data_IF_749153875820
#
_entry.id   IF_749153875820
#
_cell.length_a   1.000
_cell.length_b   1.000
_cell.length_c   1.000
_cell.angle_alpha   90.00
_cell.angle_beta   90.00
_cell.angle_gamma   90.00
#
_symmetry.space_group_name_H-M   'P 1'
#
loop_
_entity.id
_entity.type
_entity.pdbx_description
1 polymer ?
#
# COMPACT_ATOMS: atom_id res chain seq x y z
N UNK A 1 -12.45 5.61 -25.10
CA UNK A 1 -11.97 4.82 -24.90
C UNK A 1 -12.52 4.53 -24.65
N UNK A 2 -12.67 4.57 -24.60
CA UNK A 2 -13.04 4.09 -23.87
C UNK A 2 -12.45 3.81 -23.44
N UNK A 3 -11.96 4.33 -23.16
CA UNK A 3 -11.57 4.19 -22.42
C UNK A 3 -11.30 3.30 -22.09
N UNK A 4 -10.97 3.36 -21.62
CA UNK A 4 -10.62 2.66 -21.52
C UNK A 4 -10.28 2.20 -21.23
N UNK A 5 -9.24 1.88 -20.58
CA UNK A 5 -9.32 1.33 -20.44
C UNK A 5 -8.32 1.03 -19.46
N UNK A 6 -7.27 0.93 -18.57
CA UNK A 6 -7.17 0.77 -17.41
C UNK A 6 -7.03 0.57 -16.18
N UNK A 7 -6.19 0.75 -16.08
CA UNK A 7 -7.12 0.81 -15.94
C UNK A 7 -8.26 1.40 -16.40
N UNK A 8 -7.69 2.37 -17.39
CA UNK A 8 -8.32 2.99 -18.05
C UNK A 8 -10.03 2.57 -18.24
N UNK A 9 -9.39 0.91 -17.77
CA UNK A 9 -10.73 -0.05 -18.23
C UNK A 9 -11.05 0.04 -16.69
N UNK A 10 -10.77 0.10 -15.40
CA UNK A 10 -11.31 0.53 -14.49
C UNK A 10 -12.46 1.48 -14.73
N UNK A 11 -11.99 2.56 -15.10
CA UNK A 11 -12.56 3.95 -14.73
C UNK A 11 -14.05 3.49 -16.15
N UNK A 12 -13.36 3.33 -16.80
CA UNK A 12 -14.86 2.83 -17.89
C UNK A 12 -15.88 2.21 -16.97
N UNK A 13 -15.60 0.79 -16.29
CA UNK A 13 -16.40 -0.03 -15.80
C UNK A 13 -17.47 0.87 -14.88
N UNK A 14 -16.67 1.79 -13.70
CA UNK A 14 -17.29 2.36 -13.05
C UNK A 14 -17.72 3.83 -13.17
N UNK A 15 -17.55 4.56 -14.71
CA UNK A 15 -17.74 5.23 -14.99
C UNK A 15 -17.33 6.97 -13.93
N UNK A 16 -15.94 6.11 -13.06
CA UNK A 16 -15.69 7.51 -12.72
C UNK A 16 -14.31 7.30 -12.76
N UNK A 17 -13.72 8.64 -12.14
CA UNK A 17 -11.98 8.91 -12.11
C UNK A 17 -11.68 8.70 -10.33
N UNK A 18 -10.15 8.62 -10.87
CA UNK A 18 -10.01 8.42 -9.46
C UNK A 18 -8.53 9.60 -9.12
N UNK A 19 -8.48 10.00 -8.25
CA UNK A 19 -7.60 10.35 -7.93
C UNK A 19 -6.57 10.50 -6.44
N UNK A 20 -5.50 9.66 -6.73
CA UNK A 20 -4.20 9.26 -5.72
C UNK A 20 -3.20 10.23 -4.96
N UNK A 21 -3.95 9.37 -3.81
CA UNK A 21 -2.46 9.57 -2.52
C UNK A 21 -1.25 9.03 -2.63
N UNK A 22 -0.48 9.24 -2.20
CA UNK A 22 1.22 8.35 -2.59
C UNK A 22 2.03 9.16 -1.05
N UNK A 23 2.25 7.67 -0.86
CA UNK A 23 3.41 7.91 0.17
C UNK A 23 4.68 7.01 -0.74
N UNK A 24 5.98 7.60 -0.66
CA UNK A 24 7.23 7.45 -1.32
C UNK A 24 7.87 6.61 -0.26
N UNK A 25 8.89 5.54 -0.02
CA UNK A 25 9.93 5.29 0.61
C UNK A 25 10.18 5.44 2.30
N UNK A 26 8.24 5.28 2.74
CA UNK A 26 7.73 4.82 3.80
C UNK A 26 8.44 3.88 4.23
N UNK A 27 9.50 4.10 5.18
CA UNK A 27 10.11 3.16 6.55
C UNK A 27 9.27 2.29 7.38
N UNK A 28 8.86 1.29 7.49
CA UNK A 28 8.60 0.31 8.42
C UNK A 28 8.86 -1.06 9.06
N UNK A 29 9.10 -1.05 10.26
CA UNK A 29 9.72 -2.15 10.47
C UNK A 29 9.13 -3.16 11.14
N UNK A 30 9.34 -4.39 10.80
CA UNK A 30 8.46 -5.74 10.79
C UNK A 30 9.44 -7.00 11.07
N UNK A 31 9.32 -7.98 11.63
CA UNK A 31 9.48 -8.90 11.43
C UNK A 31 9.19 -10.34 10.28
N UNK A 32 10.18 -10.62 9.21
CA UNK A 32 9.27 -10.70 8.02
C UNK A 32 11.05 -11.65 7.63
N UNK A 33 10.41 -13.03 6.90
CA UNK A 33 11.55 -13.72 6.37
C UNK A 33 11.34 -15.11 7.04
N UNK A 34 11.43 -16.65 5.34
CA UNK A 34 11.27 -17.70 6.04
C UNK A 34 12.80 -18.15 7.16
N UNK A 35 13.81 -17.74 6.74
CA UNK A 35 15.07 -18.50 7.21
C UNK A 35 15.10 -17.68 9.24
N UNK A 36 15.73 -18.51 9.57
CA UNK A 36 15.90 -18.35 10.82
C UNK A 36 17.06 -17.09 11.52
N UNK A 37 17.43 -16.65 10.68
CA UNK A 37 18.11 -15.57 11.24
C UNK A 37 17.38 -14.55 10.75
N UNK A 38 16.34 -14.25 9.79
CA UNK A 38 15.32 -13.50 9.65
C UNK A 38 14.15 -13.30 10.70
N UNK A 39 13.81 -14.59 11.29
CA UNK A 39 13.04 -14.49 12.70
C UNK A 39 13.51 -13.75 14.00
N UNK A 40 14.86 -13.19 13.94
CA UNK A 40 15.48 -12.99 15.19
C UNK A 40 15.21 -11.43 15.83
N UNK A 41 14.93 -10.86 14.69
CA UNK A 41 14.52 -9.28 14.82
C UNK A 41 14.15 -8.45 13.78
N UNK A 42 13.24 -7.74 13.74
CA UNK A 42 12.55 -6.53 13.09
C UNK A 42 13.50 -6.47 11.71
N UNK A 43 13.49 -6.19 10.54
CA UNK A 43 13.99 -5.61 9.04
C UNK A 43 13.06 -4.36 9.44
N UNK A 44 13.86 -3.63 8.46
CA UNK A 44 13.29 -2.36 7.94
C UNK A 44 13.17 -2.54 6.41
N UNK A 45 11.36 -2.35 6.39
CA UNK A 45 11.42 -2.43 4.74
C UNK A 45 11.24 -0.93 4.42
N UNK A 46 11.00 -0.55 3.01
CA UNK A 46 10.71 0.22 2.42
C UNK A 46 9.05 0.39 1.48
N UNK A 47 8.35 0.92 2.06
CA UNK A 47 6.75 0.78 1.50
C UNK A 47 6.82 1.96 0.39
N UNK A 48 6.16 2.14 -0.68
CA UNK A 48 5.34 2.99 -1.69
C UNK A 48 3.80 2.39 -1.51
N UNK A 49 2.95 3.62 -1.81
CA UNK A 49 1.67 3.11 -1.45
C UNK A 49 1.02 3.93 -2.40
N UNK A 50 0.10 3.62 -2.96
CA UNK A 50 -1.16 4.42 -3.68
C UNK A 50 -2.50 4.02 -3.56
N UNK A 51 -2.77 4.84 -2.88
CA UNK A 51 -4.18 4.93 -2.70
C UNK A 51 -4.95 6.11 -3.26
N UNK A 52 -6.11 5.23 -4.31
CA UNK A 52 -7.30 5.86 -4.72
C UNK A 52 -8.16 6.52 -4.38
N UNK A 53 -8.97 7.43 -4.34
CA UNK A 53 -9.48 8.32 -3.69
C UNK A 53 -10.82 9.04 -4.83
N UNK A 54 -11.51 8.94 -4.13
CA UNK A 54 -12.76 9.66 -5.43
C UNK A 54 -12.58 11.05 -5.76
N UNK A 55 -12.46 10.88 -7.16
CA UNK A 55 -12.15 12.49 -7.73
C UNK A 55 -12.79 13.89 -6.89
N UNK A 56 -13.95 13.98 -6.23
CA UNK A 56 -14.47 14.79 -5.68
C UNK A 56 -13.92 15.41 -4.40
N UNK A 57 -12.89 14.51 -4.03
CA UNK A 57 -11.94 14.86 -2.46
C UNK A 57 -11.57 15.68 -2.78
N UNK A 58 -11.28 16.50 -3.48
CA UNK A 58 -10.28 18.29 -3.49
C UNK A 58 -11.53 19.12 -3.86
N UNK A 59 -12.54 18.99 -3.53
CA UNK A 59 -13.53 19.90 -4.65
C UNK A 59 -13.97 20.84 -3.00
N UNK A 60 -14.28 20.30 -2.03
CA UNK A 60 -14.87 20.96 -0.70
C UNK A 60 -13.52 21.32 0.15
N UNK A 61 -12.22 20.96 0.29
CA UNK A 61 -11.35 21.49 1.08
C UNK A 61 -11.44 21.52 2.38
N UNK A 62 -11.69 19.88 2.61
CA UNK A 62 -12.50 19.38 3.87
C UNK A 62 -11.49 18.06 4.00
N UNK A 63 -11.15 18.12 5.25
CA UNK A 63 -10.39 16.33 5.62
C UNK A 63 -11.16 14.99 5.77
N UNK A 64 -12.38 15.68 5.62
CA UNK A 64 -13.13 14.46 6.27
C UNK A 64 -13.24 13.93 4.79
N UNK A 65 -13.90 14.42 3.50
CA UNK A 65 -13.74 14.15 2.47
C UNK A 65 -12.67 13.48 1.49
N UNK A 66 -11.78 13.11 2.52
CA UNK A 66 -10.35 12.52 1.67
C UNK A 66 -9.53 11.53 3.12
N UNK A 67 -8.49 10.75 2.40
CA UNK A 67 -7.75 9.86 3.35
C UNK A 67 -6.70 10.53 3.75
N UNK A 68 -6.98 10.62 5.09
CA UNK A 68 -5.50 10.93 5.98
C UNK A 68 -4.00 10.42 6.02
N UNK A 69 -3.64 10.81 5.01
CA UNK A 69 -2.46 9.85 4.82
C UNK A 69 -1.20 9.94 6.33
N UNK A 70 -1.53 11.32 7.18
CA UNK A 70 -0.66 10.45 8.53
C UNK A 70 -1.38 9.42 9.07
N UNK A 71 -2.50 9.33 9.09
CA UNK A 71 -2.98 8.27 9.82
C UNK A 71 -3.02 6.81 9.22
N UNK A 72 -2.90 7.04 8.17
CA UNK A 72 -2.45 5.50 7.29
C UNK A 72 -1.06 5.12 7.70
N UNK A 73 -0.05 5.66 7.78
CA UNK A 73 1.20 5.85 7.75
C UNK A 73 1.40 5.48 9.32
N UNK A 74 0.60 5.85 10.65
CA UNK A 74 0.43 5.51 11.98
C UNK A 74 -0.28 4.21 11.86
N UNK A 75 -1.49 3.87 11.04
CA UNK A 75 -2.24 2.48 11.09
C UNK A 75 -1.30 1.37 10.73
N UNK A 76 -0.57 1.55 9.53
CA UNK A 76 0.24 1.00 9.36
C UNK A 76 1.50 0.35 10.11
N UNK A 77 2.36 1.07 10.40
CA UNK A 77 3.35 0.72 11.37
C UNK A 77 2.98 0.08 12.32
N UNK A 78 2.20 0.81 13.45
CA UNK A 78 1.43 -0.07 14.15
C UNK A 78 0.84 -1.43 14.25
N UNK A 79 0.36 -1.72 13.10
CA UNK A 79 -0.11 -3.01 12.77
C UNK A 79 1.23 -4.43 12.24
N UNK A 80 1.88 -3.37 11.97
CA UNK A 80 3.21 -4.32 11.40
C UNK A 80 4.20 -4.39 12.48
N UNK A 81 4.58 -3.73 13.22
CA UNK A 81 5.17 -3.86 14.91
C UNK A 81 4.54 -4.81 15.69
N UNK A 82 3.21 -5.14 15.57
CA UNK A 82 2.84 -5.96 16.35
C UNK A 82 2.89 -7.77 15.86
N UNK A 83 3.12 -7.67 14.06
CA UNK A 83 2.72 -9.08 13.66
C UNK A 83 3.77 -9.61 13.26
N UNK A 84 3.48 -10.52 12.31
CA UNK A 84 4.79 -11.19 11.72
C UNK A 84 4.84 -11.89 10.63
N UNK A 85 5.46 -12.10 9.78
CA UNK A 85 5.24 -12.56 8.27
C UNK A 85 6.35 -13.35 8.11
N UNK A 86 5.79 -14.31 7.07
CA UNK A 86 7.23 -15.06 6.62
C UNK A 86 7.51 -14.48 5.33
N UNK A 87 5.77 -14.43 4.37
CA UNK A 87 6.18 -13.89 2.76
C UNK A 87 5.87 -12.73 2.93
N UNK A 88 6.98 -11.62 1.78
CA UNK A 88 6.56 -10.30 1.27
C UNK A 88 4.82 -9.84 0.89
N UNK A 89 4.25 -11.38 0.49
CA UNK A 89 2.98 -11.44 -0.40
C UNK A 89 1.83 -11.60 0.76
N UNK A 90 2.40 -11.93 1.89
CA UNK A 90 0.97 -11.99 2.97
C UNK A 90 1.39 -10.73 3.87
N UNK A 91 1.99 -9.86 3.64
CA UNK A 91 2.93 -8.57 4.32
C UNK A 91 1.89 -7.74 3.45
N UNK A 92 2.11 -7.65 1.82
CA UNK A 92 1.60 -7.00 1.37
C UNK A 92 -0.06 -6.78 0.99
N UNK A 93 -0.71 -8.49 1.27
CA UNK A 93 -1.97 -8.49 1.41
C UNK A 93 -2.78 -8.08 2.88
N UNK A 94 -1.70 -8.07 3.74
CA UNK A 94 -1.92 -7.46 5.18
C UNK A 94 -2.27 -5.80 5.19
N UNK A 95 -1.55 -5.57 4.41
CA UNK A 95 -1.39 -3.55 4.45
C UNK A 95 -2.61 -3.45 3.11
N UNK A 96 -2.75 -3.82 2.12
CA UNK A 96 -4.06 -3.46 1.25
C UNK A 96 -5.44 -3.71 2.44
N UNK A 97 -5.22 -4.77 3.30
CA UNK A 97 -6.63 -5.26 3.52
C UNK A 97 -6.72 -4.11 4.30
N UNK A 98 -6.02 -3.95 5.11
CA UNK A 98 -6.14 -2.69 6.38
C UNK A 98 -6.05 -1.32 6.01
N UNK A 99 -5.45 -1.18 4.59
CA UNK A 99 -6.08 0.55 4.37
C UNK A 99 -7.23 0.42 3.63
N UNK A 100 -8.07 -0.65 3.13
CA UNK A 100 -9.32 -0.83 1.92
C UNK A 100 -10.40 -0.78 3.49
N UNK A 101 -10.07 -1.52 4.92
CA UNK A 101 -11.31 -1.82 5.70
C UNK A 101 -11.35 -0.49 6.58
N UNK A 102 -10.55 0.27 6.74
CA UNK A 102 -9.87 1.11 7.66
C UNK A 102 -10.15 2.33 7.49
N UNK A 103 -9.89 3.46 5.99
CA UNK A 103 -10.00 4.11 5.40
C UNK A 103 -10.95 4.51 4.17
N UNK A 104 -10.84 5.15 3.48
CA UNK A 104 -12.55 5.67 2.82
C UNK A 104 -11.30 5.18 1.26
N UNK A 105 -10.58 4.62 1.09
CA UNK A 105 -9.84 4.45 -0.33
C UNK A 105 -10.80 3.37 -0.95
N UNK A 106 -10.44 3.74 -2.17
CA UNK A 106 -11.17 2.95 -3.16
C UNK A 106 -10.20 1.89 -3.76
N UNK A 107 -8.85 1.79 -3.91
CA UNK A 107 -8.51 1.22 -4.16
C UNK A 107 -6.80 1.46 -3.65
N UNK A 108 -5.69 0.22 -3.69
CA UNK A 108 -4.36 0.97 -3.07
C UNK A 108 -3.83 -0.30 -3.80
N UNK A 109 -2.32 0.51 -4.22
CA UNK A 109 -1.18 -0.35 -4.53
C UNK A 109 -0.34 -0.29 -3.64
N UNK A 110 0.12 -1.36 -3.48
CA UNK A 110 1.22 -1.97 -1.85
C UNK A 110 2.78 -2.58 -2.93
N UNK A 111 3.46 -1.28 -2.53
CA UNK A 111 4.75 -1.75 -3.20
C UNK A 111 5.46 -2.01 -1.99
N UNK A 112 6.69 -3.10 -1.58
CA UNK A 112 7.16 -3.16 -0.43
C UNK A 112 8.40 -3.93 -1.27
N UNK A 113 9.76 -3.15 -0.50
CA UNK A 113 11.20 -3.13 -0.91
C UNK A 113 11.94 -3.65 0.21
N UNK A 114 12.72 -4.69 -0.03
CA UNK A 114 13.36 -5.41 1.26
C UNK A 114 14.97 -4.72 0.95
N UNK A 115 15.59 -3.87 1.72
CA UNK A 115 16.92 -3.30 1.10
C UNK A 115 18.07 -4.37 1.14
N UNK A 116 18.74 -4.34 0.32
CA UNK A 116 20.08 -4.80 0.63
C UNK A 116 19.98 -6.38 0.80
N UNK A 117 18.97 -7.25 0.28
CA UNK A 117 18.92 -8.40 0.31
C UNK A 117 19.87 -9.30 -0.70
N UNK A 118 19.53 -8.88 -1.85
CA UNK A 118 20.76 -9.54 -2.78
C UNK A 118 21.96 -8.88 -3.22
N UNK A 119 22.64 -9.41 -3.74
CA UNK A 119 23.97 -8.63 -4.23
C UNK A 119 23.68 -8.27 -5.43
N UNK A 120 23.65 -7.17 -5.89
CA UNK A 120 24.12 -6.96 -7.57
C UNK A 120 22.34 -6.77 -7.82
N UNK A 121 21.28 -6.83 -6.93
CA UNK A 121 19.99 -6.19 -6.90
C UNK A 121 19.95 -4.68 -6.27
N UNK A 122 19.72 -3.81 -7.61
CA UNK A 122 19.00 -2.63 -6.38
C UNK A 122 17.66 -3.05 -5.63
N UNK A 123 16.80 -3.35 -6.06
CA UNK A 123 15.28 -3.83 -5.44
C UNK A 123 14.59 -5.45 -5.57
N UNK A 124 14.78 -5.39 -4.31
CA UNK A 124 13.96 -6.76 -4.43
C UNK A 124 12.39 -6.21 -3.78
N UNK A 125 11.55 -7.13 -3.92
CA UNK A 125 10.19 -6.92 -3.23
C UNK A 125 8.82 -7.25 -4.29
N UNK A 126 7.86 -7.01 -3.76
CA UNK A 126 6.66 -7.46 -4.14
C UNK A 126 5.70 -5.66 -4.56
N UNK A 127 5.02 -6.07 -5.56
CA UNK A 127 3.76 -5.14 -5.76
C UNK A 127 2.65 -5.71 -5.81
N UNK A 128 1.30 -5.15 -5.69
CA UNK A 128 0.48 -5.39 -5.51
C UNK A 128 -0.73 -4.50 -5.44
N UNK A 129 -1.52 -4.88 -6.37
CA UNK A 129 -3.02 -3.80 -6.60
C UNK A 129 -4.14 -4.64 -5.98
N UNK A 130 -5.21 -4.01 -5.32
CA UNK A 130 -6.58 -4.59 -4.58
C UNK A 130 -7.25 -3.43 -4.77
N UNK A 131 -8.32 -3.53 -5.09
CA UNK A 131 -9.85 -2.03 -5.31
C UNK A 131 -10.74 -3.30 -4.09
N UNK A 132 -11.48 -2.21 -4.03
CA UNK A 132 -12.93 -2.35 -2.87
C UNK A 132 -14.02 -3.24 -3.76
N UNK A 133 -13.86 -3.09 -4.73
CA UNK A 133 -14.64 -3.85 -6.11
C UNK A 133 -14.22 -4.82 -6.58
#
# INVERSE_FOLDING_TARGET
MLYLKWDAHFIKKTGRQMDKIFLRGMKADTLIGVYDWERERPQTLILDLDIGIPEQSGQDDHIGNTVHYGEVCEAVRASLAEQSFLLLESLAEHIAKLILDNFSALSVRVKIIKPGILPDVKEVGIEIERSRV
#
